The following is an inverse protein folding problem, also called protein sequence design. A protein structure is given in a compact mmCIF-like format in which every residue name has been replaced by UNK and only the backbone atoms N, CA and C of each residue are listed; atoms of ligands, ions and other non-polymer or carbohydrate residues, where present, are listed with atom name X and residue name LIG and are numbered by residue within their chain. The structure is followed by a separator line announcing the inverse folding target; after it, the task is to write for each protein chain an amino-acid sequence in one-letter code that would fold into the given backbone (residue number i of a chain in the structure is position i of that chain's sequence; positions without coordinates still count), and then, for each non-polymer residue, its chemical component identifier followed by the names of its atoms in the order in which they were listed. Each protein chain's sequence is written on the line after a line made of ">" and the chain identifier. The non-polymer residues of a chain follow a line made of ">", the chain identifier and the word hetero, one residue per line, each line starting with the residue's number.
data_IF_692487336846
#
_entry.id   IF_692487336846
#
_cell.length_a   1.000
_cell.length_b   1.000
_cell.length_c   1.000
_cell.angle_alpha   90.00
_cell.angle_beta   90.00
_cell.angle_gamma   90.00
#
_symmetry.space_group_name_H-M   'P 1'
#
loop_
_entity.id
_entity.type
_entity.pdbx_description
1 polymer ?
#
# COMPACT_ATOMS: atom_id res chain seq x y z
N UNK A 1 -5.43 3.48 -8.36
CA UNK A 1 -5.59 3.14 -6.75
C UNK A 1 -6.55 2.31 -6.64
N UNK A 2 -6.62 1.33 -5.41
CA UNK A 2 -6.88 0.04 -5.13
C UNK A 2 -8.80 0.41 -4.75
N UNK A 3 -9.93 0.23 -5.19
CA UNK A 3 -11.01 0.08 -5.09
C UNK A 3 -11.33 0.00 -3.39
N UNK A 4 -10.61 -0.84 -2.66
CA UNK A 4 -10.46 -1.03 -1.36
C UNK A 4 -9.34 0.20 -0.86
N UNK A 5 -10.19 1.22 -0.70
CA UNK A 5 -9.24 2.80 -0.04
C UNK A 5 -9.96 3.79 0.57
N UNK A 6 -9.66 4.38 0.94
CA UNK A 6 -9.99 5.63 1.71
C UNK A 6 -10.23 6.75 0.80
N UNK A 7 -9.75 6.56 -0.01
CA UNK A 7 -10.49 8.10 -1.77
C UNK A 7 -11.51 8.11 -1.70
N UNK A 8 -12.06 9.65 -1.29
CA UNK A 8 -13.70 9.72 -1.85
C UNK A 8 -13.85 10.04 -2.91
N UNK A 9 -14.94 9.63 -3.96
CA UNK A 9 -15.57 9.68 -4.65
C UNK A 9 -17.02 10.21 -4.46
N UNK A 10 -17.63 11.33 -4.95
CA UNK A 10 -18.82 12.33 -4.72
C UNK A 10 -19.04 11.90 -3.59
N UNK A 11 -17.71 12.59 -2.56
CA UNK A 11 -18.65 12.71 -0.90
C UNK A 11 -18.37 11.51 -0.14
N UNK A 12 -18.38 9.64 -1.36
CA UNK A 12 -18.31 8.89 -0.14
C UNK A 12 -16.75 8.11 -0.36
N UNK A 13 -16.65 7.07 0.81
CA UNK A 13 -14.87 6.57 0.36
C UNK A 13 -15.13 5.23 -0.93
N UNK A 14 -13.87 4.95 -0.91
CA UNK A 14 -14.14 3.98 -2.41
C UNK A 14 -14.37 2.88 -1.87
N UNK A 15 -13.79 2.53 -0.60
CA UNK A 15 -14.10 1.32 -0.15
C UNK A 15 -15.52 0.82 0.34
N UNK A 16 -16.26 1.70 0.76
CA UNK A 16 -17.78 2.07 0.83
C UNK A 16 -18.27 0.96 -0.25
N UNK A 17 -17.84 1.88 -1.21
CA UNK A 17 -18.87 1.51 -2.42
C UNK A 17 -18.01 0.30 -3.32
N UNK A 18 -17.04 -0.40 -2.98
CA UNK A 18 -16.71 -1.46 -3.16
C UNK A 18 -16.78 -2.98 -2.30
N UNK A 19 -17.40 -2.29 -0.94
CA UNK A 19 -17.71 -3.48 -0.43
C UNK A 19 -19.27 -3.84 -0.55
N UNK A 20 -20.03 -3.12 -1.34
CA UNK A 20 -21.38 -2.86 -1.79
C UNK A 20 -21.69 -4.02 -3.18
N UNK A 21 -20.37 -3.94 -3.57
CA UNK A 21 -20.18 -4.69 -4.95
C UNK A 21 -20.49 -3.67 -5.75
N UNK A 22 -19.96 -2.00 -5.91
CA UNK A 22 -20.25 -1.42 -6.97
C UNK A 22 -18.95 -0.55 -7.75
N UNK A 23 -18.72 -0.79 -8.91
CA UNK A 23 -17.92 -1.05 -9.29
C UNK A 23 -17.62 0.55 -9.39
N UNK A 24 -16.06 0.79 -9.08
CA UNK A 24 -15.54 2.06 -8.69
C UNK A 24 -14.66 2.60 -9.76
N UNK A 25 -14.82 3.37 -10.31
CA UNK A 25 -13.90 3.94 -11.21
C UNK A 25 -12.95 4.96 -10.69
N UNK A 26 -11.61 4.95 -10.53
CA UNK A 26 -10.80 5.55 -9.60
C UNK A 26 -9.87 5.96 -10.92
N UNK A 27 -10.14 7.50 -11.30
CA UNK A 27 -8.83 7.70 -12.06
C UNK A 27 -7.48 7.66 -11.62
N UNK A 28 -6.44 7.18 -12.43
CA UNK A 28 -5.46 6.92 -12.19
C UNK A 28 -4.59 8.28 -11.35
N UNK A 29 -3.60 8.04 -10.71
CA UNK A 29 -2.69 8.95 -9.60
C UNK A 29 -1.70 8.79 -10.42
N UNK A 30 -0.67 9.76 -10.41
CA UNK A 30 0.84 9.98 -10.52
C UNK A 30 1.39 10.07 -9.46
N UNK A 31 2.23 8.51 -9.29
CA UNK A 31 2.93 8.55 -8.20
C UNK A 31 4.48 7.85 -8.55
N UNK A 32 5.62 7.84 -7.96
CA UNK A 32 6.85 7.60 -7.71
C UNK A 32 7.46 6.86 -7.17
N UNK A 33 7.82 5.65 -7.72
CA UNK A 33 9.12 4.92 -6.63
C UNK A 33 10.59 5.88 -7.03
N UNK A 34 10.89 6.05 -5.50
CA UNK A 34 12.09 6.22 -5.80
C UNK A 34 13.50 5.57 -5.65
N UNK A 35 13.43 4.32 -4.82
CA UNK A 35 13.97 3.40 -4.50
C UNK A 35 12.76 2.22 -4.48
N UNK A 36 13.60 0.65 -5.03
CA UNK A 36 12.84 -0.46 -4.69
C UNK A 36 13.84 -1.74 -5.02
N UNK A 37 13.84 -2.56 -3.83
CA UNK A 37 14.73 -3.08 -3.20
C UNK A 37 13.92 -4.47 -3.50
N UNK A 38 14.61 -5.98 -3.77
CA UNK A 38 14.25 -6.89 -3.19
C UNK A 38 15.43 -7.54 -2.17
N UNK A 39 15.09 -7.91 -0.95
CA UNK A 39 15.27 -7.96 0.14
C UNK A 39 15.30 -9.57 0.25
N UNK A 40 14.02 -10.60 -0.06
CA UNK A 40 14.48 -11.83 0.56
C UNK A 40 13.23 -12.29 -1.03
N UNK A 41 13.58 -13.55 -1.12
CA UNK A 41 12.79 -14.46 -2.22
C UNK A 41 12.74 -16.15 -1.39
N UNK A 42 11.64 -16.21 -1.35
CA UNK A 42 11.55 -17.64 -1.18
C UNK A 42 9.92 -18.35 -1.23
N UNK A 43 9.75 -18.51 -2.94
CA UNK A 43 8.61 -18.56 -2.57
C UNK A 43 7.39 -19.81 -2.03
N UNK A 44 6.38 -19.02 -1.91
CA UNK A 44 5.35 -17.97 -2.25
C UNK A 44 5.70 -16.73 -1.79
N UNK A 45 6.96 -16.48 -1.28
CA UNK A 45 6.89 -15.22 -0.61
C UNK A 45 8.26 -14.83 -1.06
N UNK A 46 8.13 -13.30 -0.57
CA UNK A 46 9.00 -12.16 -0.92
C UNK A 46 8.87 -11.01 -0.45
N UNK A 47 10.04 -9.99 -0.20
CA UNK A 47 10.07 -8.91 0.70
C UNK A 47 10.63 -8.16 -0.10
N UNK A 48 9.95 -6.49 -0.37
CA UNK A 48 10.46 -5.50 -1.05
C UNK A 48 10.40 -4.68 0.43
N UNK A 49 11.62 -3.68 -0.13
CA UNK A 49 11.78 -2.00 0.35
C UNK A 49 11.57 -0.99 -0.77
N UNK A 50 10.79 -0.57 -0.46
CA UNK A 50 10.81 0.76 -1.09
C UNK A 50 10.25 2.05 -0.36
N UNK A 51 10.98 3.10 -1.07
CA UNK A 51 10.61 4.77 -0.78
C UNK A 51 9.70 4.95 -2.38
N UNK A 52 8.68 6.16 -1.91
CA UNK A 52 8.08 6.02 -2.59
C UNK A 52 7.20 7.33 -2.51
N UNK A 53 6.23 7.99 -3.57
CA UNK A 53 5.72 9.65 -3.30
C UNK A 53 4.51 8.93 -2.33
N UNK A 54 3.83 10.18 -2.08
CA UNK A 54 2.48 10.76 -1.12
C UNK A 54 1.51 10.13 -1.99
N UNK A 55 0.52 8.91 -1.52
CA UNK A 55 -0.42 8.61 -2.14
C UNK A 55 -0.15 7.20 -3.27
N UNK A 56 1.28 6.81 -2.68
CA UNK A 56 1.19 5.29 -3.49
C UNK A 56 0.63 4.15 -2.78
N UNK A 57 0.44 3.17 -3.28
CA UNK A 57 -0.36 2.09 -2.79
C UNK A 57 0.69 0.96 -3.09
N UNK A 58 1.19 0.64 -1.56
CA UNK A 58 2.19 -0.66 -2.45
C UNK A 58 1.31 -2.08 -2.30
N UNK A 59 -0.19 -2.03 -1.83
CA UNK A 59 -0.92 -3.31 -2.18
C UNK A 59 -1.00 -3.14 -3.98
N UNK A 60 -1.13 -2.15 -5.02
CA UNK A 60 -1.29 -2.20 -5.85
C UNK A 60 -0.17 -3.04 -6.61
N UNK A 61 1.06 -1.69 -6.33
CA UNK A 61 2.62 -2.75 -6.78
C UNK A 61 2.45 -4.15 -6.91
N UNK A 62 2.25 -4.58 -5.59
CA UNK A 62 2.28 -6.06 -5.53
C UNK A 62 1.29 -6.81 -6.63
N UNK A 63 0.09 -6.36 -6.41
CA UNK A 63 -0.71 -6.60 -7.56
C UNK A 63 -0.14 -6.92 -8.63
N UNK A 64 0.27 -5.56 -9.10
CA UNK A 64 0.60 -5.65 -10.64
C UNK A 64 1.69 -6.32 -10.84
N UNK A 65 2.71 -6.36 -9.96
CA UNK A 65 3.67 -7.30 -9.93
C UNK A 65 3.23 -9.09 -10.15
N UNK A 66 2.23 -9.47 -9.23
CA UNK A 66 1.95 -10.88 -9.49
C UNK A 66 0.77 -10.96 -10.85
N UNK A 67 0.36 -10.05 -11.25
CA UNK A 67 -0.24 -9.56 -12.56
C UNK A 67 0.84 -10.16 -13.69
N UNK A 68 1.98 -9.00 -13.68
CA UNK A 68 2.83 -9.25 -14.74
C UNK A 68 3.48 -10.70 -14.97
N UNK A 69 3.69 -11.48 -13.78
CA UNK A 69 4.63 -12.88 -13.29
C UNK A 69 3.33 -13.77 -13.96
N UNK A 70 2.06 -13.66 -13.91
CA UNK A 70 0.83 -14.49 -14.21
C UNK A 70 0.66 -15.43 -13.20
N UNK A 71 0.70 -15.19 -11.96
CA UNK A 71 0.46 -15.98 -11.03
C UNK A 71 0.02 -15.41 -9.66
N UNK A 72 -0.91 -13.93 -9.91
CA UNK A 72 -1.26 -12.94 -8.76
C UNK A 72 -0.71 -12.65 -7.67
N UNK A 73 -0.58 -11.85 -6.56
CA UNK A 73 0.14 -11.52 -5.59
C UNK A 73 -0.61 -10.90 -4.62
N UNK A 74 -0.21 -11.02 -3.34
CA UNK A 74 -1.00 -10.51 -2.16
C UNK A 74 0.00 -9.97 -1.50
N UNK A 75 -0.15 -8.56 -0.91
CA UNK A 75 0.09 -8.11 0.87
C UNK A 75 0.18 -8.98 1.93
N UNK A 76 1.10 -9.91 2.29
CA UNK A 76 0.95 -10.39 3.86
C UNK A 76 1.25 -9.35 5.09
N UNK A 77 2.14 -8.80 5.15
CA UNK A 77 2.76 -7.82 5.46
C UNK A 77 3.13 -6.40 5.14
N UNK A 78 2.98 -4.99 5.48
CA UNK A 78 3.18 -3.86 5.53
C UNK A 78 4.01 -3.38 6.68
N UNK A 79 4.51 -2.81 6.55
CA UNK A 79 5.12 -1.67 7.84
C UNK A 79 5.70 -0.77 7.09
N UNK A 80 5.52 0.37 7.51
CA UNK A 80 5.91 2.14 7.07
C UNK A 80 7.18 2.02 7.99
N UNK A 81 8.12 2.38 7.77
CA UNK A 81 9.92 2.61 8.29
C UNK A 81 10.05 3.77 8.40
N UNK A 82 9.13 4.60 7.69
CA UNK A 82 9.74 6.47 7.49
C UNK A 82 8.68 7.14 6.71
N UNK A 83 8.62 8.54 7.28
CA UNK A 83 7.53 9.64 7.37
C UNK A 83 8.20 10.48 6.84
N UNK A 84 9.07 11.21 5.72
CA UNK A 84 9.75 12.23 5.85
C UNK A 84 11.23 12.12 6.22
N UNK A 85 11.13 13.12 7.42
CA UNK A 85 12.29 12.84 7.99
C UNK A 85 12.34 11.81 9.74
N UNK A 86 10.53 11.27 9.62
CA UNK A 86 10.38 10.62 11.05
C UNK A 86 10.87 9.01 10.72
N UNK A 87 11.96 8.63 11.62
CA UNK A 87 11.32 6.82 11.55
C UNK A 87 10.51 6.79 12.39
N UNK A 88 10.33 5.36 12.27
CA UNK A 88 9.54 4.49 13.13
C UNK A 88 9.82 4.30 14.17
N UNK A 89 11.56 3.77 14.64
CA UNK A 89 12.27 3.68 16.00
C UNK A 89 12.16 5.10 16.93
N UNK A 90 11.88 6.18 16.07
CA UNK A 90 11.66 7.33 16.65
C UNK A 90 9.91 7.20 17.35
N UNK A 91 8.91 6.32 17.03
CA UNK A 91 7.38 5.82 17.20
C UNK A 91 7.24 5.62 18.66
N UNK A 92 6.20 6.22 19.71
CA UNK A 92 5.91 5.91 20.74
C UNK A 92 4.58 4.76 20.17
N UNK A 93 5.03 3.72 21.12
CA UNK A 93 3.51 2.66 21.24
C UNK A 93 2.53 3.35 21.50
N UNK A 94 1.05 3.05 21.16
CA UNK A 94 -0.07 4.10 22.02
C UNK A 94 -0.08 3.58 23.32
N UNK A 95 0.13 2.25 23.81
CA UNK A 95 0.42 2.19 25.22
C UNK A 95 1.54 2.87 26.24
N UNK A 96 2.33 3.32 25.84
CA UNK A 96 3.69 4.45 26.35
C UNK A 96 2.59 5.82 26.78
N UNK A 97 1.86 6.15 25.61
CA UNK A 97 1.54 7.24 25.84
C UNK A 97 0.26 7.57 26.35
N UNK A 98 -0.72 6.08 27.03
CA UNK A 98 -1.92 6.21 27.60
C UNK A 98 -1.26 6.10 28.97
N UNK A 99 -0.33 5.30 29.39
CA UNK A 99 0.35 5.53 30.79
C UNK A 99 0.98 6.62 31.07
#
# INVERSE_FOLDING_TARGET
>A
PPPFSAKKIKGRKAYELARKGVNVDIPPKKVSIYRLELKEFQFPYFTLTCDVSSGFYVRSLVHDIGKKLGVGASVVELRRTRIGPYQVEEAKNLREILE
#
